data_IF_289355228362
#
_entry.id   IF_289355228362
#
_cell.length_a   1.000
_cell.length_b   1.000
_cell.length_c   1.000
_cell.angle_alpha   90.00
_cell.angle_beta   90.00
_cell.angle_gamma   90.00
#
_symmetry.space_group_name_H-M   'P 1'
#
loop_
_entity.id
_entity.type
_entity.pdbx_description
1 polymer ?
#
# COMPACT_ATOMS: atom_id res chain seq x y z
N UNK A 1 -1.09 5.98 -4.38
CA UNK A 1 0.08 6.91 -4.06
C UNK A 1 1.28 6.39 -3.48
N UNK A 2 0.96 5.65 -2.26
CA UNK A 2 2.58 4.86 -1.90
C UNK A 2 3.46 4.29 -2.78
N UNK A 3 4.79 4.46 -2.58
CA UNK A 3 5.77 3.85 -2.96
C UNK A 3 5.66 2.38 -2.61
N UNK A 4 6.10 1.35 -3.37
CA UNK A 4 6.34 0.19 -2.86
C UNK A 4 5.46 -1.01 -3.03
N UNK A 5 5.12 -1.45 -2.27
CA UNK A 5 4.10 -2.74 -2.33
C UNK A 5 4.34 -3.94 -3.05
N UNK A 6 3.58 -5.13 -3.05
CA UNK A 6 3.56 -6.10 -4.28
C UNK A 6 4.26 -5.56 -5.56
N UNK A 7 3.33 -4.55 -5.71
CA UNK A 7 3.46 -4.22 -7.30
C UNK A 7 4.79 -3.15 -7.60
N UNK A 8 5.25 -3.15 -6.20
CA UNK A 8 6.64 -2.58 -6.52
C UNK A 8 6.60 -1.06 -7.22
N UNK A 9 5.44 -0.54 -6.92
CA UNK A 9 5.45 1.37 -7.50
C UNK A 9 6.41 2.15 -7.19
N UNK A 10 7.10 2.65 -8.05
CA UNK A 10 8.53 3.47 -8.05
C UNK A 10 7.95 5.06 -7.49
N UNK A 11 8.65 5.92 -7.38
CA UNK A 11 8.35 7.50 -7.56
C UNK A 11 7.52 7.62 -9.38
N UNK A 12 8.36 6.98 -10.23
CA UNK A 12 7.73 7.96 -11.85
C UNK A 12 6.79 7.34 -12.07
N UNK A 13 5.84 6.42 -11.25
CA UNK A 13 5.11 5.79 -11.27
C UNK A 13 3.44 6.93 -10.50
N UNK A 14 3.96 7.40 -9.71
CA UNK A 14 3.19 8.65 -9.24
C UNK A 14 2.54 9.19 -9.70
N UNK A 15 2.98 10.36 -10.93
CA UNK A 15 2.03 11.16 -11.77
C UNK A 15 1.05 10.37 -12.56
N UNK A 16 0.85 8.75 -12.75
CA UNK A 16 -0.11 8.00 -13.30
C UNK A 16 -1.57 8.65 -12.91
N UNK A 17 -1.14 8.25 -11.28
CA UNK A 17 -2.53 8.39 -10.82
C UNK A 17 -2.81 8.83 -9.07
N UNK A 18 -2.26 10.21 -8.87
CA UNK A 18 -2.18 10.78 -7.57
C UNK A 18 -3.09 11.30 -7.59
N UNK A 19 -4.19 11.15 -6.34
CA UNK A 19 -5.63 11.88 -6.95
C UNK A 19 -5.62 12.53 -5.23
N UNK A 20 -5.33 12.44 -4.14
CA UNK A 20 -5.42 12.68 -3.50
C UNK A 20 -4.95 14.45 -2.77
N UNK A 21 -5.23 15.12 -2.62
CA UNK A 21 -4.90 16.31 -1.65
C UNK A 21 -4.23 16.32 -0.82
N UNK A 22 -4.44 15.72 0.32
CA UNK A 22 -3.40 15.42 1.17
C UNK A 22 -2.59 14.57 1.10
N UNK A 23 -2.62 13.58 2.23
CA UNK A 23 -1.41 12.51 2.08
C UNK A 23 -1.59 11.74 0.90
N UNK A 24 -0.37 11.10 0.76
CA UNK A 24 -0.91 9.77 -0.43
C UNK A 24 -1.24 8.40 0.38
N UNK A 25 -2.52 7.79 -0.21
CA UNK A 25 -3.24 6.95 0.07
C UNK A 25 -2.66 5.51 -0.50
N UNK A 26 -2.89 4.57 0.51
CA UNK A 26 -2.50 3.04 -0.08
C UNK A 26 -3.79 2.80 -0.99
N UNK A 27 -3.44 2.05 -1.93
CA UNK A 27 -4.08 1.58 -3.07
C UNK A 27 -5.03 -0.02 -2.91
N UNK A 28 -5.70 -0.06 -3.13
CA UNK A 28 -6.45 -1.71 -3.39
C UNK A 28 -5.52 -2.55 -2.98
N UNK A 29 -4.85 -2.92 -3.53
CA UNK A 29 -3.83 -3.88 -3.49
C UNK A 29 -2.85 -4.17 -2.01
N UNK A 30 -2.15 -2.64 -2.22
CA UNK A 30 -1.32 -2.26 -0.49
C UNK A 30 -2.48 -2.56 0.53
N UNK A 31 -3.59 -2.14 0.37
CA UNK A 31 -4.37 -2.07 1.62
C UNK A 31 -5.02 -3.85 2.14
N UNK A 32 -4.81 -4.39 0.71
CA UNK A 32 -5.32 -5.43 1.37
C UNK A 32 -4.12 -6.43 2.07
N UNK A 33 -3.19 -6.16 1.24
CA UNK A 33 -1.82 -6.94 1.55
C UNK A 33 -0.96 -6.83 3.28
N UNK A 34 -1.63 -4.86 3.75
CA UNK A 34 -1.66 -4.85 4.88
C UNK A 34 -2.45 -5.31 5.79
N UNK A 35 -3.90 -5.49 5.31
CA UNK A 35 -4.71 -6.39 6.30
C UNK A 35 -4.36 -7.71 6.37
N UNK A 36 -3.73 -8.64 5.44
CA UNK A 36 -3.83 -9.66 5.71
C UNK A 36 -2.22 -9.82 6.79
N UNK A 37 -1.39 -8.62 6.88
CA UNK A 37 0.03 -8.51 7.43
C UNK A 37 -0.30 -8.57 8.96
N UNK A 38 -1.44 -7.17 8.99
CA UNK A 38 -2.12 -7.35 10.38
C UNK A 38 -2.33 -8.16 10.86
N UNK A 39 -3.45 -9.42 9.98
CA UNK A 39 -3.88 -10.44 10.76
C UNK A 39 -2.86 -11.12 10.96
N UNK A 40 -1.88 -11.71 10.48
CA UNK A 40 -0.74 -12.57 10.92
C UNK A 40 -0.10 -11.92 12.05
N UNK A 41 0.31 -10.55 12.50
CA UNK A 41 0.80 -10.05 13.97
C UNK A 41 0.03 -9.96 14.43
N UNK A 42 -1.57 -10.45 14.72
CA UNK A 42 -2.52 -10.39 15.36
C UNK A 42 -2.50 -12.35 16.04
N UNK A 43 -2.62 -12.93 15.03
CA UNK A 43 -2.74 -14.08 15.12
C UNK A 43 -1.31 -15.02 15.67
N UNK A 44 -0.27 -14.56 16.03
CA UNK A 44 0.58 -14.79 16.56
C UNK A 44 1.45 -15.94 15.45
N UNK A 45 1.37 -15.21 14.01
CA UNK A 45 2.17 -15.51 13.21
C UNK A 45 3.76 -15.01 13.41
N UNK A 46 4.15 -15.47 14.00
CA UNK A 46 5.65 -15.49 14.74
C UNK A 46 5.91 -14.20 15.23
#
# INVERSE_FOLDING_TARGET
>A
ECIGGADKILDADLERAFETLCDPRLNGRQSVDLAFRVAEMLSGGN
#
